data_IF_439036003031
#
_entry.id   IF_439036003031
#
_cell.length_a   1.000
_cell.length_b   1.000
_cell.length_c   1.000
_cell.angle_alpha   90.00
_cell.angle_beta   90.00
_cell.angle_gamma   90.00
#
_symmetry.space_group_name_H-M   'P 1'
#
loop_
_entity.id
_entity.type
_entity.pdbx_description
1 polymer ?
#
# COMPACT_ATOMS: atom_id res chain seq x y z
N UNK A 1 -34.81 83.10 -30.18
CA UNK A 1 -35.05 82.33 -31.05
C UNK A 1 -33.97 82.47 -32.21
N UNK A 2 -32.64 81.72 -31.83
CA UNK A 2 -32.04 81.45 -33.01
C UNK A 2 -31.75 80.17 -33.45
N UNK A 3 -32.36 80.13 -34.77
CA UNK A 3 -32.35 78.77 -35.60
C UNK A 3 -31.05 78.21 -35.98
N UNK A 4 -31.53 77.17 -35.90
CA UNK A 4 -30.38 75.61 -35.62
C UNK A 4 -29.74 75.76 -37.30
N UNK A 5 -29.89 76.40 -37.74
CA UNK A 5 -29.47 75.94 -39.43
C UNK A 5 -28.02 76.82 -39.48
N UNK A 6 -27.68 77.67 -38.80
CA UNK A 6 -26.16 78.53 -38.28
C UNK A 6 -25.40 77.74 -38.37
N UNK A 7 -25.43 76.36 -37.23
CA UNK A 7 -24.38 75.97 -37.07
C UNK A 7 -23.54 74.69 -38.02
N UNK A 8 -24.50 74.21 -39.23
CA UNK A 8 -24.32 73.64 -39.82
C UNK A 8 -23.23 73.78 -41.09
N UNK A 9 -23.00 74.95 -41.33
CA UNK A 9 -22.42 75.65 -42.50
C UNK A 9 -20.76 75.68 -41.94
N UNK A 10 -20.12 75.43 -40.67
CA UNK A 10 -18.90 76.32 -40.10
C UNK A 10 -17.78 74.95 -40.49
N UNK A 11 -18.46 73.62 -40.23
CA UNK A 11 -17.93 72.56 -39.92
C UNK A 11 -17.26 71.78 -41.06
N UNK A 12 -18.70 71.48 -42.21
CA UNK A 12 -18.39 71.20 -43.22
C UNK A 12 -16.50 71.56 -44.43
N UNK A 13 -17.29 72.85 -43.86
CA UNK A 13 -15.96 73.68 -44.90
C UNK A 13 -14.59 73.88 -44.25
N UNK A 14 -14.45 73.76 -43.57
CA UNK A 14 -13.23 73.09 -42.68
C UNK A 14 -12.68 71.52 -43.30
N UNK A 15 -13.47 70.99 -42.68
CA UNK A 15 -12.81 69.28 -43.47
C UNK A 15 -12.79 69.48 -44.79
N UNK A 16 -13.28 69.56 -45.84
CA UNK A 16 -13.30 69.97 -47.01
C UNK A 16 -12.19 70.76 -47.33
N UNK A 17 -11.56 72.07 -46.74
CA UNK A 17 -10.18 72.44 -46.77
C UNK A 17 -9.32 71.97 -47.20
N UNK A 18 -9.02 70.58 -45.69
CA UNK A 18 -7.75 69.68 -45.25
C UNK A 18 -7.23 68.74 -46.18
N UNK A 19 -8.60 68.31 -47.35
CA UNK A 19 -8.40 67.23 -47.79
C UNK A 19 -7.64 67.88 -49.49
N UNK A 20 -7.83 69.33 -49.69
CA UNK A 20 -7.30 69.93 -50.72
C UNK A 20 -5.30 70.29 -51.00
N UNK A 21 -5.23 70.26 -50.02
CA UNK A 21 -3.94 70.19 -50.36
C UNK A 21 -2.94 69.06 -50.67
N UNK A 22 -1.98 68.95 -51.23
CA UNK A 22 -0.92 67.66 -51.98
C UNK A 22 -0.47 67.18 -50.91
N UNK A 23 0.00 68.29 -49.98
CA UNK A 23 0.82 67.76 -48.29
C UNK A 23 0.03 67.54 -47.71
N UNK A 24 -0.98 67.57 -47.50
CA UNK A 24 -1.61 67.30 -46.50
C UNK A 24 -2.03 65.15 -46.82
N UNK A 25 -2.68 64.97 -48.25
CA UNK A 25 -2.58 63.84 -48.51
C UNK A 25 -1.60 62.96 -48.48
N UNK A 26 -0.78 63.51 -48.42
CA UNK A 26 0.63 62.40 -48.04
C UNK A 26 0.64 61.96 -46.88
N UNK A 27 0.62 62.92 -46.19
CA UNK A 27 0.58 62.95 -44.88
C UNK A 27 -0.14 61.87 -44.22
N UNK A 28 -1.76 61.90 -44.72
CA UNK A 28 -2.16 61.30 -44.27
C UNK A 28 -2.27 59.61 -44.56
N UNK A 29 -2.14 59.25 -46.14
CA UNK A 29 -1.47 58.16 -46.36
C UNK A 29 -0.40 57.85 -45.39
N UNK A 30 0.73 58.34 -45.48
CA UNK A 30 1.85 58.00 -44.20
C UNK A 30 1.52 57.49 -43.24
N UNK A 31 0.30 58.31 -42.33
CA UNK A 31 0.35 57.96 -41.06
C UNK A 31 -1.04 56.59 -41.06
N UNK A 32 -1.82 56.17 -42.27
CA UNK A 32 -2.55 55.13 -42.45
C UNK A 32 -1.67 54.02 -42.62
N UNK A 33 -0.56 54.08 -43.70
CA UNK A 33 0.32 52.85 -43.28
C UNK A 33 0.89 52.48 -41.83
N UNK A 34 1.64 53.61 -41.07
CA UNK A 34 2.17 53.57 -39.63
C UNK A 34 0.93 52.44 -39.51
N UNK A 35 -0.13 53.06 -39.32
CA UNK A 35 -0.98 52.69 -38.09
C UNK A 35 -1.15 51.34 -38.68
N UNK A 36 -1.55 50.57 -40.24
CA UNK A 36 -1.78 49.37 -40.15
C UNK A 36 -0.62 48.50 -40.07
N UNK A 37 0.98 48.93 -40.02
CA UNK A 37 1.93 48.22 -39.64
C UNK A 37 1.88 47.95 -38.09
N UNK A 38 1.65 48.88 -37.64
CA UNK A 38 1.74 48.87 -35.50
C UNK A 38 0.68 48.02 -35.33
N UNK A 39 -0.80 47.77 -36.00
CA UNK A 39 -1.52 46.94 -35.84
C UNK A 39 -1.17 45.59 -36.18
N UNK A 40 -0.70 45.31 -37.24
CA UNK A 40 -0.15 43.83 -37.95
C UNK A 40 1.09 43.87 -36.71
N UNK A 41 1.75 44.50 -36.37
CA UNK A 41 3.14 44.31 -35.13
C UNK A 41 2.48 43.34 -33.95
N UNK A 42 1.19 43.96 -33.43
CA UNK A 42 0.17 43.89 -32.27
C UNK A 42 -0.37 42.49 -32.42
N UNK A 43 -0.94 42.57 -33.76
CA UNK A 43 -1.36 41.06 -33.81
C UNK A 43 -0.77 40.02 -33.94
N UNK A 44 0.26 40.28 -34.94
CA UNK A 44 1.42 38.68 -34.46
C UNK A 44 2.29 38.92 -33.12
N UNK A 45 2.77 39.83 -32.36
CA UNK A 45 2.86 39.54 -30.92
C UNK A 45 2.09 39.02 -30.06
N UNK A 46 0.40 39.06 -30.17
CA UNK A 46 -0.62 38.61 -29.44
C UNK A 46 -0.59 36.91 -29.79
N UNK A 47 -0.87 36.94 -31.50
CA UNK A 47 -0.84 35.57 -31.81
C UNK A 47 0.13 34.98 -31.20
N UNK A 48 1.75 35.06 -31.40
CA UNK A 48 2.73 34.04 -30.82
C UNK A 48 3.06 33.74 -29.30
N UNK A 49 2.57 34.83 -28.60
CA UNK A 49 2.09 35.02 -27.39
C UNK A 49 1.05 33.58 -27.04
N UNK A 50 0.46 34.18 -27.69
CA UNK A 50 -0.94 33.36 -27.59
C UNK A 50 -0.28 31.44 -27.68
N UNK A 51 -0.06 31.15 -28.43
CA UNK A 51 0.34 29.97 -28.88
C UNK A 51 1.91 29.16 -28.02
N UNK A 52 2.72 30.14 -27.85
CA UNK A 52 3.67 30.29 -26.67
C UNK A 52 2.61 29.91 -24.90
N UNK A 53 1.10 30.01 -25.01
CA UNK A 53 0.76 29.97 -23.81
C UNK A 53 0.39 28.63 -23.62
N UNK A 54 -0.56 28.16 -24.97
CA UNK A 54 -0.28 26.68 -25.59
C UNK A 54 0.55 26.03 -25.25
N UNK A 55 1.63 25.69 -25.81
CA UNK A 55 2.75 24.92 -25.60
C UNK A 55 2.97 24.97 -24.70
N UNK A 56 3.31 25.85 -23.61
CA UNK A 56 3.60 25.78 -22.52
C UNK A 56 2.66 24.90 -21.18
N UNK A 57 1.29 25.30 -21.78
CA UNK A 57 0.11 23.95 -20.87
C UNK A 57 0.68 22.81 -21.44
N UNK A 58 -0.03 22.43 -22.76
CA UNK A 58 0.67 20.89 -23.10
C UNK A 58 2.30 20.46 -22.73
N UNK A 59 2.98 21.28 -22.41
CA UNK A 59 4.24 20.71 -22.04
C UNK A 59 4.05 20.38 -20.65
N UNK A 60 2.84 20.94 -19.64
CA UNK A 60 3.11 20.99 -18.39
C UNK A 60 2.00 19.96 -18.13
N UNK A 61 0.79 19.51 -18.94
CA UNK A 61 -0.12 18.23 -18.97
C UNK A 61 1.04 17.02 -19.42
N UNK A 62 1.92 17.27 -20.40
CA UNK A 62 2.41 16.01 -20.67
C UNK A 62 3.53 15.57 -19.65
N UNK A 63 4.17 16.72 -18.83
CA UNK A 63 5.19 16.65 -17.69
C UNK A 63 4.33 15.54 -16.89
N UNK A 64 3.04 16.35 -16.32
CA UNK A 64 2.36 15.64 -15.48
C UNK A 64 2.04 14.10 -15.68
N UNK A 65 1.74 13.75 -17.11
CA UNK A 65 1.26 12.47 -17.53
C UNK A 65 2.22 11.81 -17.29
N UNK A 66 3.81 12.08 -17.85
CA UNK A 66 4.93 11.24 -17.57
C UNK A 66 5.21 11.54 -16.01
N UNK A 67 4.45 11.73 -15.26
CA UNK A 67 5.21 11.63 -13.70
C UNK A 67 3.90 10.29 -13.14
N UNK A 68 2.87 10.69 -13.84
CA UNK A 68 2.17 9.72 -13.09
C UNK A 68 1.93 8.06 -13.92
N UNK A 69 2.85 7.70 -15.17
CA UNK A 69 2.87 6.95 -15.49
C UNK A 69 4.65 6.43 -14.88
N UNK A 70 5.21 6.91 -14.66
CA UNK A 70 6.62 6.95 -13.45
C UNK A 70 6.34 6.07 -12.02
N UNK A 71 5.62 6.88 -11.18
CA UNK A 71 5.00 6.36 -10.51
C UNK A 71 4.14 4.76 -10.21
N UNK A 72 3.15 4.52 -11.64
CA UNK A 72 2.59 3.63 -12.04
C UNK A 72 3.93 2.48 -12.20
N UNK A 73 4.82 2.98 -12.86
CA UNK A 73 5.65 1.79 -12.95
C UNK A 73 6.49 0.96 -12.01
N UNK A 74 6.65 2.33 -11.29
CA UNK A 74 7.85 2.32 -9.94
C UNK A 74 6.66 0.98 -8.71
N UNK A 75 5.36 1.45 -8.70
CA UNK A 75 4.49 0.61 -7.89
C UNK A 75 4.41 -0.73 -8.34
N UNK A 76 4.13 -0.94 -10.17
CA UNK A 76 4.07 -2.30 -10.65
C UNK A 76 5.84 -3.44 -10.18
N UNK A 77 6.80 -2.21 -10.16
CA UNK A 77 8.03 -3.06 -10.26
C UNK A 77 8.56 -3.58 -8.97
N UNK A 78 7.87 -2.70 -7.80
CA UNK A 78 7.63 -3.00 -6.75
C UNK A 78 6.96 -4.27 -6.20
N UNK A 79 5.91 -4.28 -6.91
CA UNK A 79 4.49 -5.52 -6.73
C UNK A 79 5.27 -7.01 -7.54
N UNK A 80 6.01 -6.52 -8.21
CA UNK A 80 6.78 -7.60 -9.25
C UNK A 80 7.57 -8.25 -8.35
N UNK A 81 8.71 -7.27 -7.66
CA UNK A 81 10.04 -7.88 -6.86
C UNK A 81 9.45 -8.41 -5.69
N UNK A 82 8.18 -8.44 -5.28
CA UNK A 82 7.90 -8.80 -4.34
C UNK A 82 6.89 -10.09 -4.21
N UNK A 83 5.94 -9.98 -5.20
CA UNK A 83 5.30 -11.70 -5.60
C UNK A 83 6.70 -12.55 -6.12
N UNK A 84 7.65 -11.74 -7.09
CA UNK A 84 8.85 -13.12 -6.86
C UNK A 84 9.89 -13.60 -5.93
N UNK A 85 9.76 -12.42 -4.85
CA UNK A 85 10.29 -12.98 -3.56
C UNK A 85 9.39 -14.17 -2.95
N UNK A 86 8.35 -13.89 -2.90
CA UNK A 86 7.59 -14.43 -2.06
C UNK A 86 7.58 -16.12 -3.06
N UNK A 87 7.13 -16.28 -4.59
CA UNK A 87 7.07 -17.02 -4.54
C UNK A 87 8.58 -18.18 -5.23
N UNK A 88 9.71 -17.36 -5.12
CA UNK A 88 11.48 -18.25 -4.95
C UNK A 88 10.79 -18.67 -2.85
N UNK A 89 10.53 -18.05 -2.13
CA UNK A 89 11.03 -18.82 -1.30
C UNK A 89 9.21 -19.66 -0.52
N UNK A 90 8.55 -19.33 -1.27
CA UNK A 90 7.34 -20.33 -1.18
C UNK A 90 7.34 -21.77 -0.47
N UNK A 91 7.62 -22.51 -0.81
CA UNK A 91 8.30 -23.64 -0.15
C UNK A 91 8.67 -23.94 1.17
N UNK A 92 9.79 -23.05 1.26
CA UNK A 92 10.32 -22.94 2.61
C UNK A 92 9.73 -21.78 3.42
N UNK A 93 8.43 -21.04 3.07
CA UNK A 93 7.69 -20.53 3.94
C UNK A 93 6.82 -21.61 4.55
N UNK A 94 6.22 -22.61 3.24
CA UNK A 94 5.10 -23.29 3.96
C UNK A 94 5.62 -24.66 4.44
N UNK A 95 7.01 -24.71 4.40
CA UNK A 95 7.56 -25.27 5.68
C UNK A 95 7.40 -25.19 6.96
N UNK A 96 7.28 -24.08 6.98
CA UNK A 96 6.99 -23.72 8.76
C UNK A 96 5.67 -23.20 9.21
N UNK A 97 4.92 -23.68 8.31
CA UNK A 97 3.70 -23.54 8.79
C UNK A 97 3.33 -24.94 9.24
N UNK A 98 2.32 -25.02 10.41
CA UNK A 98 2.06 -26.23 11.01
C UNK A 98 0.75 -26.66 11.19
N UNK A 99 -0.27 -27.34 10.99
CA UNK A 99 -1.44 -27.71 11.46
C UNK A 99 -0.85 -28.53 13.12
N UNK A 100 -2.44 -27.71 13.53
CA UNK A 100 -2.16 -28.01 15.33
C UNK A 100 -3.64 -28.24 15.66
N UNK A 101 -3.20 -29.46 16.80
CA UNK A 101 -4.87 -30.13 17.43
C UNK A 101 -4.22 -29.91 19.01
N UNK A 102 -5.02 -29.86 19.72
CA UNK A 102 -5.46 -30.06 20.78
C UNK A 102 -6.76 -30.76 21.05
N UNK A 103 -6.54 -31.76 22.28
CA UNK A 103 -7.94 -32.42 22.95
C UNK A 103 -8.27 -31.60 23.47
N UNK A 104 -9.90 -31.12 23.47
CA UNK A 104 -11.09 -30.33 24.33
C UNK A 104 -11.16 -30.91 25.12
N UNK A 105 -11.13 -31.10 26.69
CA UNK A 105 -11.44 -31.73 27.72
C UNK A 105 -11.55 -33.01 27.14
N UNK A 106 -12.60 -33.81 28.75
CA UNK A 106 -12.61 -35.24 28.78
C UNK A 106 -13.67 -35.30 27.68
N UNK A 107 -14.69 -34.78 26.66
CA UNK A 107 -15.32 -34.81 25.74
C UNK A 107 -14.32 -35.89 24.35
N UNK A 108 -13.40 -36.21 24.31
CA UNK A 108 -12.65 -36.48 22.92
C UNK A 108 -12.75 -35.47 21.68
N UNK A 109 -13.40 -34.26 22.12
CA UNK A 109 -13.38 -33.50 20.90
C UNK A 109 -11.89 -33.05 20.64
N UNK A 110 -11.42 -32.48 19.32
CA UNK A 110 -10.30 -32.09 19.02
C UNK A 110 -10.41 -31.03 18.48
N UNK A 111 -9.44 -30.01 18.83
CA UNK A 111 -9.66 -28.36 18.27
C UNK A 111 -8.51 -28.52 17.35
N UNK A 112 -8.54 -28.37 15.86
CA UNK A 112 -7.90 -27.74 15.18
C UNK A 112 -7.23 -26.09 14.81
N UNK A 113 -5.98 -26.28 14.84
CA UNK A 113 -5.86 -24.58 14.54
C UNK A 113 -4.46 -24.80 13.51
N UNK A 114 -3.88 -23.24 12.98
CA UNK A 114 -2.45 -23.16 12.70
C UNK A 114 -1.26 -22.89 13.69
N UNK A 115 -0.50 -23.24 13.49
CA UNK A 115 1.01 -22.35 14.31
C UNK A 115 1.85 -22.23 12.99
N UNK A 116 2.91 -21.64 13.45
CA UNK A 116 4.07 -21.47 12.48
C UNK A 116 5.58 -21.01 13.28
N UNK A 117 6.38 -21.69 12.70
CA UNK A 117 8.00 -21.50 13.72
C UNK A 117 8.25 -19.96 12.91
N UNK A 118 9.08 -19.66 14.35
CA UNK A 118 10.18 -18.16 13.53
C UNK A 118 11.38 -18.94 14.03
N UNK A 119 12.53 -18.14 13.84
CA UNK A 119 13.80 -18.35 14.63
C UNK A 119 13.91 -16.35 14.88
N UNK A 120 14.37 -16.70 16.59
CA UNK A 120 14.70 -15.42 17.26
C UNK A 120 15.42 -15.74 18.45
N UNK A 121 16.65 -15.17 17.94
CA UNK A 121 17.90 -15.37 19.21
C UNK A 121 18.60 -16.69 18.79
N UNK A 122 18.68 -17.36 17.64
CA UNK A 122 19.34 -18.62 17.31
C UNK A 122 18.37 -19.87 17.48
N UNK A 123 17.29 -19.50 18.58
CA UNK A 123 16.43 -20.61 18.64
C UNK A 123 14.98 -20.68 18.24
N UNK A 124 14.49 -21.38 18.19
CA UNK A 124 13.29 -21.74 17.48
C UNK A 124 11.93 -21.54 18.25
N UNK A 125 11.13 -21.16 17.93
CA UNK A 125 9.58 -21.31 18.48
C UNK A 125 8.70 -21.51 17.62
N UNK A 126 7.75 -22.60 18.20
CA UNK A 126 5.96 -22.60 17.55
C UNK A 126 5.20 -21.60 18.02
N UNK A 127 4.62 -20.90 17.15
CA UNK A 127 3.63 -19.90 17.53
C UNK A 127 2.11 -19.99 17.22
N UNK A 128 1.52 -20.03 18.33
CA UNK A 128 0.07 -19.97 17.86
C UNK A 128 -0.58 -18.78 18.10
N UNK A 129 -2.65 -18.59 17.93
CA UNK A 129 -2.73 -18.07 19.19
C UNK A 129 -3.58 -18.31 20.09
N UNK A 130 -3.08 -17.33 21.06
CA UNK A 130 -3.74 -17.55 22.81
C UNK A 130 -4.98 -18.41 23.05
N UNK A 131 -6.35 -18.25 22.02
CA UNK A 131 -7.39 -18.95 22.00
C UNK A 131 -7.39 -20.33 21.93
N UNK A 132 -6.30 -20.12 20.91
CA UNK A 132 -5.71 -22.22 20.32
C UNK A 132 -5.80 -22.87 22.04
N UNK A 133 -5.44 -21.98 22.99
CA UNK A 133 -4.87 -22.71 24.30
C UNK A 133 -5.98 -22.80 24.90
N UNK A 134 -6.68 -21.69 25.41
CA UNK A 134 -7.97 -21.39 26.14
C UNK A 134 -8.79 -20.52 25.33
N UNK A 135 -10.13 -21.20 25.50
CA UNK A 135 -11.63 -19.84 25.08
C UNK A 135 -12.58 -20.54 26.01
N UNK A 136 -13.36 -19.62 26.27
CA UNK A 136 -14.29 -19.51 27.24
C UNK A 136 -13.93 -20.19 28.67
N UNK A 137 -13.10 -20.36 29.09
CA UNK A 137 -12.38 -20.58 30.07
C UNK A 137 -12.12 -22.10 30.51
N UNK A 138 -12.16 -22.48 28.94
CA UNK A 138 -11.86 -24.07 28.61
C UNK A 138 -10.28 -24.13 28.38
N UNK A 139 -9.31 -25.07 29.08
CA UNK A 139 -8.08 -25.25 28.64
C UNK A 139 -7.51 -26.62 27.76
N UNK A 140 -7.55 -26.02 26.63
CA UNK A 140 -6.67 -27.43 26.21
C UNK A 140 -5.62 -28.02 26.60
N UNK A 141 -5.52 -29.60 25.73
CA UNK A 141 -4.55 -30.17 26.31
C UNK A 141 -3.93 -30.86 25.08
N UNK A 142 -2.64 -31.67 25.56
CA UNK A 142 -2.47 -32.42 24.42
C UNK A 142 -1.59 -31.98 22.89
N UNK A 143 -1.62 -30.92 23.33
CA UNK A 143 -0.78 -30.15 22.37
C UNK A 143 -0.10 -30.99 21.04
N UNK A 144 -0.18 -31.02 20.08
CA UNK A 144 0.40 -31.53 18.79
C UNK A 144 0.50 -30.84 17.75
N UNK A 145 1.45 -30.82 16.77
CA UNK A 145 1.40 -30.17 15.45
C UNK A 145 2.26 -31.16 14.89
N UNK A 146 2.35 -30.67 12.89
CA UNK A 146 2.54 -31.17 12.05
C UNK A 146 2.94 -30.42 11.16
N UNK A 147 4.11 -30.31 10.52
CA UNK A 147 4.49 -29.37 9.53
C UNK A 147 3.91 -29.81 8.59
N UNK A 148 3.17 -29.07 7.55
CA UNK A 148 2.77 -28.89 6.12
C UNK A 148 3.26 -30.31 5.51
N UNK A 149 4.26 -30.24 5.10
CA UNK A 149 5.31 -31.35 4.25
C UNK A 149 5.56 -32.38 5.14
N UNK A 150 4.95 -32.70 6.33
CA UNK A 150 5.59 -33.46 7.26
C UNK A 150 4.28 -34.94 7.56
N UNK A 151 4.86 -35.72 7.94
CA UNK A 151 4.28 -37.23 8.55
C UNK A 151 4.02 -37.48 9.86
N UNK A 152 5.12 -36.79 10.57
CA UNK A 152 5.15 -37.01 11.80
C UNK A 152 4.97 -35.38 12.72
N UNK A 153 4.27 -36.13 13.70
CA UNK A 153 3.26 -35.39 14.78
C UNK A 153 4.53 -34.75 15.99
N UNK A 154 5.04 -33.64 15.55
CA UNK A 154 5.72 -32.98 17.25
C UNK A 154 4.72 -32.31 18.12
N UNK A 155 5.18 -32.65 19.63
CA UNK A 155 4.70 -32.50 20.80
C UNK A 155 5.60 -31.20 21.52
N UNK A 156 5.56 -30.15 21.37
CA UNK A 156 6.25 -29.36 22.21
C UNK A 156 5.73 -28.51 23.34
N UNK A 157 6.64 -28.29 24.31
CA UNK A 157 6.38 -27.80 25.41
C UNK A 157 5.72 -26.23 25.25
N UNK A 158 4.56 -25.87 26.15
CA UNK A 158 4.05 -24.27 26.03
C UNK A 158 4.51 -23.88 26.78
N UNK A 159 5.12 -22.93 26.45
CA UNK A 159 6.45 -21.98 27.45
C UNK A 159 5.23 -20.82 28.17
N UNK A 160 4.47 -19.85 27.06
CA UNK A 160 3.55 -19.08 27.73
C UNK A 160 2.35 -18.48 26.81
N UNK A 161 1.71 -18.44 26.79
CA UNK A 161 0.38 -17.60 26.35
C UNK A 161 -0.77 -16.52 26.84
N UNK A 162 -0.75 -15.65 26.31
CA UNK A 162 -1.86 -14.70 26.67
C UNK A 162 -3.07 -14.60 25.67
N UNK A 163 -4.40 -15.10 26.27
CA UNK A 163 -5.43 -14.83 25.19
C UNK A 163 -6.30 -13.24 25.57
N UNK A 164 -6.01 -12.26 25.19
CA UNK A 164 -6.93 -10.53 25.58
C UNK A 164 -7.14 -10.81 24.08
N UNK A 165 -7.82 -11.18 23.45
CA UNK A 165 -8.56 -10.92 22.25
C UNK A 165 -8.87 -9.41 22.35
N UNK A 166 -9.48 -9.00 22.98
CA UNK A 166 -10.01 -7.42 23.18
C UNK A 166 -8.77 -6.46 23.04
N UNK A 167 -8.11 -7.02 23.39
CA UNK A 167 -6.22 -5.72 22.75
C UNK A 167 -5.99 -6.33 22.12
N UNK A 168 -6.02 -6.93 21.08
CA UNK A 168 -5.01 -8.02 20.12
C UNK A 168 -3.65 -8.14 20.77
N UNK A 169 -3.88 -8.79 21.68
CA UNK A 169 -2.76 -9.40 22.50
C UNK A 169 -3.27 -10.89 22.93
N UNK A 170 -3.19 -12.11 21.72
CA UNK A 170 -3.61 -12.97 22.09
C UNK A 170 -2.25 -13.85 20.82
N UNK A 171 -1.72 -14.53 21.85
CA UNK A 171 -0.59 -15.46 21.15
C UNK A 171 -0.16 -16.77 22.12
N UNK A 172 -0.04 -17.75 21.84
CA UNK A 172 1.22 -18.68 22.39
C UNK A 172 2.78 -19.14 22.09
N UNK A 173 3.19 -19.82 22.70
CA UNK A 173 4.50 -19.93 22.26
C UNK A 173 5.04 -20.97 22.67
N UNK A 174 5.58 -22.06 22.16
CA UNK A 174 5.76 -22.92 22.03
C UNK A 174 7.60 -23.37 22.03
N UNK A 175 8.02 -24.58 22.54
CA UNK A 175 9.38 -24.65 22.60
C UNK A 175 9.66 -26.18 22.81
N UNK A 176 10.58 -26.59 21.83
CA UNK A 176 11.69 -27.81 21.94
C UNK A 176 12.52 -27.97 21.50
N UNK A 177 14.09 -28.15 22.49
CA UNK A 177 14.95 -28.20 21.84
C UNK A 177 15.20 -29.42 20.80
N UNK A 178 15.33 -29.01 19.32
CA UNK A 178 16.02 -29.77 17.98
C UNK A 178 14.91 -30.20 17.43
N UNK A 179 13.88 -30.14 17.76
CA UNK A 179 12.60 -30.43 17.32
C UNK A 179 12.08 -29.40 16.41
N UNK A 180 11.99 -28.15 16.67
CA UNK A 180 11.79 -27.26 15.29
C UNK A 180 13.01 -27.13 14.82
N UNK A 181 13.55 -26.90 13.76
CA UNK A 181 14.69 -26.45 13.03
C UNK A 181 14.90 -25.39 11.90
N UNK A 182 13.25 -25.48 11.44
CA UNK A 182 13.38 -24.63 9.93
C UNK A 182 12.24 -23.33 10.84
N UNK A 183 12.33 -22.17 10.36
CA UNK A 183 11.51 -20.98 10.61
C UNK A 183 11.86 -19.97 9.99
N UNK A 184 10.71 -18.87 10.44
CA UNK A 184 10.60 -17.77 9.43
C UNK A 184 11.46 -16.56 10.07
N UNK A 185 11.72 -15.71 9.68
CA UNK A 185 12.43 -14.21 10.82
C UNK A 185 11.16 -13.58 10.84
N UNK A 186 10.94 -13.18 12.55
CA UNK A 186 10.09 -11.92 12.74
C UNK A 186 10.61 -10.41 12.17
N UNK A 187 9.78 -9.79 11.65
CA UNK A 187 10.03 -8.30 11.07
C UNK A 187 10.40 -7.70 12.50
N UNK A 188 12.23 -7.33 12.51
CA UNK A 188 12.54 -6.01 13.49
C UNK A 188 11.74 -4.67 13.58
N UNK A 189 12.28 -4.22 14.55
CA UNK A 189 11.68 -3.07 14.54
C UNK A 189 11.41 -1.49 13.77
N UNK A 190 12.37 -1.96 12.98
CA UNK A 190 12.34 -0.55 11.86
C UNK A 190 12.59 -1.36 10.62
N UNK A 191 11.84 -2.49 10.45
CA UNK A 191 11.62 -3.13 9.22
C UNK A 191 10.22 -2.74 9.40
N UNK A 192 9.44 -2.95 7.96
CA UNK A 192 8.40 -2.64 7.20
C UNK A 192 7.46 -3.46 7.64
N UNK A 193 6.28 -3.23 8.81
CA UNK A 193 5.23 -3.74 9.73
C UNK A 193 4.14 -4.19 8.85
N UNK A 194 4.11 -3.39 7.79
CA UNK A 194 2.80 -3.57 6.68
C UNK A 194 2.50 -5.02 6.59
N UNK A 195 1.73 -5.62 6.86
CA UNK A 195 1.01 -6.82 6.83
C UNK A 195 0.27 -6.98 5.24
N UNK A 196 1.30 -7.84 4.21
CA UNK A 196 0.78 -8.07 3.20
C UNK A 196 0.17 -9.63 3.02
N UNK A 197 0.58 -10.83 3.58
CA UNK A 197 0.04 -11.84 3.60
C UNK A 197 -0.25 -12.25 4.73
N UNK A 198 -1.39 -13.87 4.48
CA UNK A 198 -1.47 -14.77 6.12
C UNK A 198 -1.14 -16.27 5.08
N UNK A 199 -0.68 -16.88 6.21
CA UNK A 199 -0.63 -18.37 5.38
C UNK A 199 -1.33 -19.18 6.66
N UNK A 200 -2.26 -19.50 6.10
CA UNK A 200 -2.98 -20.81 6.66
C UNK A 200 -2.87 -22.39 6.88
N UNK A 201 -3.23 -23.11 7.50
CA UNK A 201 -3.34 -24.46 7.07
C UNK A 201 -4.46 -24.93 8.14
N UNK A 202 -5.51 -25.40 7.08
CA UNK A 202 -7.08 -25.53 7.74
C UNK A 202 -6.86 -26.88 6.95
N UNK A 203 -7.63 -27.93 7.45
CA UNK A 203 -7.88 -29.44 7.68
C UNK A 203 -6.73 -30.12 7.08
N UNK A 204 -5.06 -29.49 7.08
CA UNK A 204 -4.07 -30.34 6.71
C UNK A 204 -4.26 -30.09 5.23
N UNK A 205 -4.90 -29.27 4.49
CA UNK A 205 -5.07 -28.29 3.16
C UNK A 205 -4.13 -27.35 3.43
N UNK A 206 -3.39 -27.03 2.34
CA UNK A 206 -2.17 -26.38 2.28
C UNK A 206 -2.91 -24.88 1.67
N UNK A 207 -3.47 -24.08 2.56
CA UNK A 207 -4.07 -22.66 2.33
C UNK A 207 -2.65 -21.26 1.80
N UNK A 208 -2.87 -21.69 0.25
CA UNK A 208 -2.56 -20.58 -0.46
C UNK A 208 -2.20 -19.44 0.39
N UNK A 209 -1.16 -18.74 0.07
CA UNK A 209 -0.86 -17.38 0.46
C UNK A 209 -1.77 -16.73 -0.14
N UNK A 210 -2.40 -16.04 0.62
CA UNK A 210 -3.37 -14.89 0.32
C UNK A 210 -3.54 -13.92 1.11
N UNK A 211 -3.92 -12.35 0.94
CA UNK A 211 -3.95 -11.65 1.56
C UNK A 211 -4.65 -11.54 2.84
N UNK A 212 -4.04 -10.89 3.59
CA UNK A 212 -4.39 -10.94 5.42
C UNK A 212 -5.67 -10.96 5.64
N UNK A 213 -6.08 -9.76 5.19
CA UNK A 213 -7.42 -9.54 4.84
C UNK A 213 -8.79 -10.28 4.34
N UNK A 214 -8.26 -11.63 3.93
CA UNK A 214 -8.69 -12.52 3.50
C UNK A 214 -9.09 -13.72 3.98
N UNK A 215 -8.43 -13.55 5.42
CA UNK A 215 -8.01 -14.56 6.47
C UNK A 215 -9.79 -15.39 6.92
N UNK A 216 -9.75 -16.57 7.07
CA UNK A 216 -11.51 -17.59 7.03
C UNK A 216 -11.09 -17.99 8.79
N UNK A 217 -11.94 -18.40 8.98
CA UNK A 217 -12.10 -18.60 10.24
C UNK A 217 -11.68 -20.57 9.72
N UNK A 218 -10.56 -20.85 11.09
CA UNK A 218 -10.00 -21.59 11.42
C UNK A 218 -8.28 -21.33 11.02
N UNK A 219 -7.88 -20.16 10.32
CA UNK A 219 -6.69 -19.48 10.18
C UNK A 219 -5.80 -19.06 11.14
N UNK A 220 -6.64 -18.98 12.15
CA UNK A 220 -6.09 -18.71 14.03
C UNK A 220 -4.52 -18.88 14.12
N UNK A 221 -4.01 -18.55 14.31
CA UNK A 221 -2.37 -18.55 14.62
C UNK A 221 -1.45 -18.71 13.08
N UNK A 222 -2.09 -18.09 12.52
CA UNK A 222 -1.29 -18.28 11.11
C UNK A 222 -0.24 -17.02 11.40
N UNK A 223 0.76 -17.28 10.41
CA UNK A 223 1.46 -15.87 10.33
C UNK A 223 0.94 -15.10 9.27
N UNK A 224 1.06 -14.20 10.01
CA UNK A 224 1.43 -12.98 8.86
C UNK A 224 2.50 -12.22 8.66
N UNK A 225 2.74 -11.78 7.21
CA UNK A 225 4.18 -11.60 6.71
C UNK A 225 4.00 -10.56 6.15
N UNK A 226 4.93 -10.23 6.08
CA UNK A 226 5.25 -8.09 5.21
C UNK A 226 5.97 -8.59 3.84
N UNK A 227 5.92 -7.94 2.51
CA UNK A 227 6.47 -8.49 2.09
C UNK A 227 7.62 -8.17 1.41
N UNK A 228 8.69 -8.48 2.55
CA UNK A 228 10.20 -8.96 2.32
C UNK A 228 9.89 -10.75 2.98
N UNK A 229 8.76 -11.56 3.43
CA UNK A 229 8.26 -12.53 4.02
C UNK A 229 8.32 -12.95 5.36
N UNK A 230 8.88 -11.57 5.94
CA UNK A 230 8.99 -11.61 7.25
C UNK A 230 7.59 -11.58 8.19
N UNK A 231 7.76 -12.15 9.24
CA UNK A 231 6.41 -12.30 10.00
C UNK A 231 6.01 -11.11 10.83
N UNK A 232 5.24 -10.24 10.10
CA UNK A 232 5.17 -9.10 11.28
C UNK A 232 4.02 -9.60 12.67
N UNK A 233 3.11 -10.23 12.59
CA UNK A 233 2.28 -11.26 13.56
C UNK A 233 1.32 -12.40 13.18
N UNK A 234 0.70 -12.71 14.33
CA UNK A 234 -0.24 -13.81 14.50
C UNK A 234 -1.57 -13.45 14.36
N UNK A 235 -2.44 -13.88 13.13
CA UNK A 235 -3.07 -14.35 13.06
C UNK A 235 -4.41 -14.37 13.67
N UNK A 236 -5.67 -13.73 14.34
CA UNK A 236 -6.41 -13.35 15.39
C UNK A 236 -7.95 -14.05 15.16
N UNK A 237 -8.22 -12.85 13.75
CA UNK A 237 -9.31 -13.15 13.95
C UNK A 237 -9.47 -13.18 12.18
N UNK A 238 -11.04 -13.40 11.54
CA UNK A 238 -11.47 -13.28 10.14
C UNK A 238 -11.19 -12.00 9.50
N UNK A 239 -11.78 -10.81 10.55
CA UNK A 239 -11.30 -9.47 9.82
C UNK A 239 -9.75 -9.35 9.52
N UNK A 240 -8.97 -9.88 9.66
CA UNK A 240 -7.70 -9.80 9.73
C UNK A 240 -7.08 -9.27 10.69
N UNK A 241 -7.20 -8.85 11.94
CA UNK A 241 -6.69 -8.40 12.76
C UNK A 241 -5.81 -9.62 13.60
N UNK A 242 -4.56 -8.72 13.71
CA UNK A 242 -3.55 -10.17 14.53
C UNK A 242 -3.03 -9.34 15.54
N UNK A 243 -2.20 -10.34 16.24
CA UNK A 243 -1.39 -9.60 17.71
C UNK A 243 0.31 -9.04 16.73
N UNK A 244 0.77 -8.41 16.99
CA UNK A 244 1.88 -7.82 16.58
C UNK A 244 3.27 -8.41 17.21
N UNK A 245 3.96 -8.91 16.11
CA UNK A 245 5.12 -9.89 16.65
C UNK A 245 6.29 -9.53 17.64
N UNK A 246 6.09 -8.47 17.58
CA UNK A 246 6.86 -7.64 18.89
C UNK A 246 6.19 -7.73 20.40
N UNK A 247 4.89 -8.34 20.39
CA UNK A 247 4.21 -8.58 21.82
C UNK A 247 5.11 -10.04 21.82
N UNK A 248 5.18 -11.09 20.86
CA UNK A 248 5.62 -12.45 20.95
C UNK A 248 7.11 -12.27 21.45
N UNK A 249 7.60 -11.70 20.26
CA UNK A 249 9.26 -11.34 20.90
C UNK A 249 9.27 -10.92 22.79
N UNK A 250 8.65 -9.85 22.73
CA UNK A 250 9.14 -9.34 24.46
C UNK A 250 8.80 -10.58 25.32
N UNK A 251 8.05 -11.58 24.71
CA UNK A 251 7.47 -12.46 25.88
C UNK A 251 8.49 -13.36 26.02
N UNK A 252 9.05 -13.63 24.52
CA UNK A 252 10.13 -14.59 24.47
C UNK A 252 11.42 -13.92 25.53
N UNK A 253 11.25 -12.63 25.23
CA UNK A 253 12.65 -12.23 26.07
C UNK A 253 12.35 -12.18 27.82
N UNK A 254 11.33 -12.28 27.99
CA UNK A 254 10.66 -12.28 29.60
C UNK A 254 11.18 -13.62 30.07
N UNK A 255 11.03 -14.44 29.36
CA UNK A 255 11.07 -15.96 29.69
C UNK A 255 12.83 -16.09 29.84
N UNK A 256 13.70 -15.52 29.63
CA UNK A 256 15.02 -15.85 30.07
C UNK A 256 15.80 -16.53 29.26
N UNK A 257 15.44 -17.12 28.54
CA UNK A 257 15.95 -18.67 27.64
C UNK A 257 16.85 -18.29 26.85
#
# INVERSE_FOLDING_TARGET
>A
MITENSLKGLGDKKLSNFFKKPKNIFFTVLLSIIIIMLSLVIFITWYNTSLLRQYQQDLSSLSGSFADIDNKLNERTTRLSSAELLLNNTNRILSTVYFGTADIDERKEVKDFTAFSIIYKDRFYLITAGHCIEFENIKYKNFKFMANNGRTWVTPELLTYKNDYTNNTDYAIFYKENLITTGLYPAVKDEDQSPQYVLGNIERDLNLIKKYKDARQGESGSPVINSKCHVVGVMIKKDGSYTPIQEVLAAIDKLGI
#
